data_IF_000652531252
#
_entry.id   IF_000652531252
#
_cell.length_a   1.000
_cell.length_b   1.000
_cell.length_c   1.000
_cell.angle_alpha   90.00
_cell.angle_beta   90.00
_cell.angle_gamma   90.00
#
_symmetry.space_group_name_H-M   'P 1'
#
loop_
_entity.id
_entity.type
_entity.pdbx_description
1 polymer ?
#
# COMPACT_ATOMS: atom_id res chain seq x y z
N UNK A 1 6.11 33.84 54.77
CA UNK A 1 7.03 32.93 55.50
C UNK A 1 5.88 31.36 55.91
N UNK A 2 6.39 30.14 54.82
CA UNK A 2 5.41 29.62 54.46
C UNK A 2 6.27 28.59 55.79
N UNK A 3 4.63 27.87 57.01
CA UNK A 3 5.28 26.92 57.70
C UNK A 3 5.40 25.60 56.71
N UNK A 4 6.50 24.94 56.85
CA UNK A 4 6.51 23.67 56.68
C UNK A 4 5.85 22.78 57.23
N UNK A 5 4.28 22.27 56.59
CA UNK A 5 3.70 20.94 57.83
C UNK A 5 5.11 20.19 58.05
N UNK A 6 5.45 19.68 58.76
CA UNK A 6 6.16 18.20 58.76
C UNK A 6 5.09 17.38 58.97
N UNK A 7 5.18 16.26 58.51
CA UNK A 7 4.01 15.25 58.24
C UNK A 7 4.72 14.53 59.69
N UNK A 8 3.97 14.17 60.89
CA UNK A 8 4.14 13.46 61.56
C UNK A 8 4.87 12.15 61.35
N UNK A 9 5.44 11.50 62.46
CA UNK A 9 6.22 10.20 62.81
C UNK A 9 5.26 8.91 62.23
N UNK A 10 3.98 8.69 62.73
CA UNK A 10 3.29 8.27 62.27
C UNK A 10 2.46 7.86 61.27
N UNK A 11 2.16 8.97 60.45
CA UNK A 11 1.79 9.24 59.01
C UNK A 11 3.03 8.29 58.14
N UNK A 12 4.49 8.97 58.56
CA UNK A 12 5.68 8.11 57.69
C UNK A 12 5.59 7.34 57.80
N UNK A 13 5.63 6.27 59.13
CA UNK A 13 5.16 4.91 59.27
C UNK A 13 4.25 4.54 58.39
N UNK A 14 2.68 4.93 58.42
CA UNK A 14 1.79 4.89 57.28
C UNK A 14 2.18 4.97 56.31
N UNK A 15 2.71 5.66 55.62
CA UNK A 15 2.40 5.40 53.98
C UNK A 15 4.21 4.82 53.67
N UNK A 16 4.94 4.42 54.51
CA UNK A 16 6.24 3.35 54.19
C UNK A 16 5.88 1.89 54.52
N UNK A 17 5.05 1.80 55.69
CA UNK A 17 4.33 0.65 55.73
C UNK A 17 3.97 -0.48 54.50
N UNK A 18 4.36 -1.66 54.26
CA UNK A 18 3.90 -2.29 53.04
C UNK A 18 2.24 -2.76 52.72
N UNK A 19 1.32 -2.47 53.57
CA UNK A 19 0.15 -2.84 53.62
C UNK A 19 -0.37 -1.89 52.65
N UNK A 20 -0.02 -0.25 53.04
CA UNK A 20 -1.15 1.07 52.37
C UNK A 20 -0.13 1.11 50.70
N UNK A 21 0.81 0.75 50.61
CA UNK A 21 1.19 0.54 48.74
C UNK A 21 0.38 -0.62 48.03
N UNK A 22 0.27 -1.89 48.77
CA UNK A 22 0.03 -2.82 48.50
C UNK A 22 -1.07 -2.82 48.15
N UNK A 23 -2.39 -1.83 49.30
CA UNK A 23 -3.64 -1.59 48.83
C UNK A 23 -3.79 -0.30 47.78
N UNK A 24 -3.20 0.60 48.18
CA UNK A 24 -3.43 1.65 46.68
C UNK A 24 -2.86 0.85 45.19
N UNK A 25 -1.81 -0.25 45.21
CA UNK A 25 -1.72 -0.79 43.93
C UNK A 25 -3.28 -1.64 43.64
N UNK A 26 -3.38 -2.28 44.45
CA UNK A 26 -4.56 -3.11 44.79
C UNK A 26 -6.20 -2.45 43.95
N UNK A 27 -5.85 -0.76 44.46
CA UNK A 27 -7.20 -0.28 43.74
C UNK A 27 -6.66 0.76 42.75
N UNK A 28 -5.83 0.66 42.35
CA UNK A 28 -5.21 0.95 41.01
C UNK A 28 -5.44 0.33 39.81
N UNK A 29 -6.81 -0.26 39.28
CA UNK A 29 -7.08 -0.12 38.27
C UNK A 29 -6.71 1.16 37.15
N UNK A 30 -5.66 1.88 37.42
CA UNK A 30 -5.00 3.00 36.75
C UNK A 30 -4.65 3.29 36.19
N UNK A 31 -4.92 3.82 35.02
CA UNK A 31 -4.16 4.09 34.00
C UNK A 31 -2.51 4.30 33.93
N UNK A 32 -2.10 3.58 33.99
CA UNK A 32 -0.26 3.91 33.86
C UNK A 32 0.26 5.05 33.59
N UNK A 33 1.39 5.44 33.98
CA UNK A 33 2.01 6.97 33.62
C UNK A 33 2.22 6.23 32.50
N UNK A 34 2.98 5.06 31.82
CA UNK A 34 3.45 5.16 30.32
C UNK A 34 2.38 4.43 29.73
N UNK A 35 1.24 4.48 29.90
CA UNK A 35 0.11 3.88 28.87
C UNK A 35 -0.71 5.56 28.28
N UNK A 36 -0.16 6.62 29.25
CA UNK A 36 -0.83 7.79 28.75
C UNK A 36 -0.88 7.87 27.38
N UNK A 37 0.75 7.73 26.73
CA UNK A 37 0.72 8.68 25.33
C UNK A 37 -0.29 7.63 24.53
N UNK A 38 -0.63 6.42 24.63
CA UNK A 38 -1.36 5.82 23.81
C UNK A 38 -3.10 5.89 23.95
N UNK A 39 -3.11 6.80 25.19
CA UNK A 39 -4.55 7.16 25.79
C UNK A 39 -5.83 7.47 24.50
N UNK A 40 -5.15 8.60 23.57
CA UNK A 40 -6.42 9.13 22.62
C UNK A 40 -5.77 8.26 21.22
N UNK A 41 -4.51 7.63 20.75
CA UNK A 41 -4.02 7.42 19.79
C UNK A 41 -5.25 6.00 19.56
N UNK A 42 -5.41 5.17 20.19
CA UNK A 42 -6.01 4.27 20.63
C UNK A 42 -7.99 3.76 20.09
N UNK A 43 -8.12 5.25 20.40
CA UNK A 43 -9.34 5.72 20.04
C UNK A 43 -9.68 6.35 18.81
N UNK A 44 -8.49 6.38 17.88
CA UNK A 44 -8.22 6.84 16.74
C UNK A 44 -8.61 5.57 15.86
N UNK A 45 -9.36 5.54 14.47
CA UNK A 45 -9.62 5.00 13.54
C UNK A 45 -8.24 4.38 13.00
N UNK A 46 -8.10 3.13 12.86
CA UNK A 46 -6.81 2.49 12.04
C UNK A 46 -6.44 2.99 10.79
N UNK A 47 -7.58 3.52 10.36
CA UNK A 47 -7.67 4.35 9.47
C UNK A 47 -6.98 5.70 8.78
N UNK A 48 -6.79 6.75 10.01
CA UNK A 48 -6.46 7.83 9.89
C UNK A 48 -4.97 8.15 9.64
N UNK A 49 -4.09 6.61 9.85
CA UNK A 49 -2.75 6.54 10.22
C UNK A 49 -2.13 5.94 11.49
N UNK A 50 -1.59 5.10 11.36
CA UNK A 50 -1.16 3.93 12.48
C UNK A 50 0.19 4.64 12.73
N UNK A 51 1.28 5.75 11.58
CA UNK A 51 2.60 6.08 11.91
C UNK A 51 2.45 7.10 13.27
N UNK A 52 2.35 7.58 13.91
CA UNK A 52 2.06 8.01 15.16
C UNK A 52 1.80 7.39 16.20
N UNK A 53 0.88 6.13 15.94
CA UNK A 53 0.81 4.56 16.94
C UNK A 53 2.49 4.13 17.08
N UNK A 54 3.04 3.86 15.99
CA UNK A 54 3.67 3.37 16.02
C UNK A 54 4.98 3.53 16.60
N UNK A 55 4.94 4.89 16.28
CA UNK A 55 6.65 6.06 16.48
C UNK A 55 6.64 5.97 18.00
N UNK A 56 5.53 5.63 18.86
CA UNK A 56 5.65 5.59 20.27
C UNK A 56 5.45 3.96 20.86
N UNK A 57 4.33 3.11 20.01
CA UNK A 57 4.57 2.22 20.66
C UNK A 57 5.16 1.04 20.43
N UNK A 58 6.23 0.79 18.97
CA UNK A 58 7.13 -0.27 18.92
C UNK A 58 8.13 0.36 19.85
N UNK A 59 9.22 1.14 20.56
CA UNK A 59 9.82 1.39 21.58
C UNK A 59 9.39 0.82 22.54
N UNK A 60 8.39 1.14 23.08
CA UNK A 60 7.85 0.55 23.82
C UNK A 60 7.33 -0.77 24.34
N UNK A 61 7.12 -0.93 23.33
CA UNK A 61 7.13 -2.55 23.16
C UNK A 61 8.04 -3.41 23.59
N UNK A 62 9.27 -2.72 22.21
CA UNK A 62 10.14 -3.34 22.67
C UNK A 62 10.90 -3.12 23.94
N UNK A 63 10.70 -2.24 24.57
CA UNK A 63 11.46 -2.61 26.05
C UNK A 63 10.67 -3.24 27.09
N UNK A 64 9.27 -3.26 27.04
CA UNK A 64 7.97 -3.77 27.99
C UNK A 64 8.03 -5.51 27.93
N UNK A 65 7.52 -5.78 26.15
CA UNK A 65 7.60 -7.04 25.87
C UNK A 65 5.88 -7.27 26.43
N UNK A 66 5.91 -8.46 26.17
CA UNK A 66 4.73 -9.04 26.16
C UNK A 66 4.23 -8.97 28.05
N UNK A 67 4.72 -8.55 28.41
CA UNK A 67 4.22 -8.10 30.34
C UNK A 67 3.84 -6.62 30.16
N UNK A 68 4.39 -5.79 29.37
CA UNK A 68 3.81 -4.33 29.39
C UNK A 68 2.13 -4.51 28.58
N UNK A 69 2.27 -5.53 27.33
CA UNK A 69 1.03 -5.95 26.71
C UNK A 69 -0.23 -6.53 27.63
N UNK A 70 0.20 -7.44 28.22
CA UNK A 70 -0.69 -7.80 29.25
C UNK A 70 -1.25 -6.90 30.19
N UNK A 71 -0.76 -5.76 31.10
CA UNK A 71 -1.01 -5.19 31.42
C UNK A 71 -1.48 -3.58 30.68
N UNK A 72 -1.28 -3.30 29.58
CA UNK A 72 -2.38 -2.59 28.33
C UNK A 72 -3.60 -3.41 27.97
N UNK A 73 -3.68 -4.03 27.79
CA UNK A 73 -4.87 -5.15 27.40
C UNK A 73 -5.98 -5.30 28.90
N UNK A 74 -5.16 -5.40 30.25
CA UNK A 74 -6.10 -5.50 31.27
C UNK A 74 -6.70 -4.34 31.46
N UNK A 75 -5.30 -3.07 31.44
CA UNK A 75 -6.42 -1.11 31.21
C UNK A 75 -7.20 -1.35 30.32
N UNK A 76 -7.37 -2.00 29.50
CA UNK A 76 -7.84 -1.04 27.85
C UNK A 76 -8.13 -2.43 27.09
N UNK A 77 -9.56 -3.51 27.10
CA UNK A 77 -9.38 -4.23 26.33
C UNK A 77 -9.80 -3.96 24.98
N UNK A 78 -10.19 -2.73 25.01
CA UNK A 78 -11.05 -2.66 23.36
C UNK A 78 -9.66 -2.33 22.73
N UNK A 79 -8.13 -2.23 23.11
CA UNK A 79 -7.13 -1.97 22.33
C UNK A 79 -6.46 -3.26 21.35
N UNK A 80 -7.34 -4.32 21.78
CA UNK A 80 -7.01 -5.74 21.15
C UNK A 80 -7.14 -5.86 19.76
N UNK A 81 -8.57 -5.12 19.10
CA UNK A 81 -8.16 -5.38 17.90
C UNK A 81 -7.61 -4.54 16.89
N UNK A 82 -7.26 -3.48 17.91
CA UNK A 82 -6.21 -2.16 16.64
C UNK A 82 -5.25 -2.56 16.75
N UNK A 83 -4.67 -3.12 17.57
CA UNK A 83 -3.38 -3.81 17.93
C UNK A 83 -3.24 -5.24 17.67
N UNK A 84 -3.77 -5.76 16.89
CA UNK A 84 -4.13 -6.85 15.93
C UNK A 84 -4.03 -6.09 14.46
N UNK A 85 -4.60 -5.30 14.34
CA UNK A 85 -4.85 -4.56 12.55
C UNK A 85 -3.12 -3.84 12.89
N UNK A 86 -2.70 -3.48 14.02
CA UNK A 86 -0.89 -3.06 14.08
C UNK A 86 0.07 -4.05 13.92
N UNK A 87 -0.32 -5.23 14.25
CA UNK A 87 0.90 -6.48 13.98
C UNK A 87 0.70 -6.87 12.68
N UNK A 88 -0.42 -6.98 11.85
CA UNK A 88 -0.75 -7.27 10.64
C UNK A 88 -0.28 -6.00 9.82
N UNK A 89 0.21 -5.04 10.24
CA UNK A 89 1.14 -3.64 9.33
C UNK A 89 1.96 -3.79 10.04
N UNK A 90 2.48 -4.13 10.68
CA UNK A 90 3.70 -4.21 10.68
C UNK A 90 4.74 -5.72 10.60
N UNK A 91 3.55 -6.29 10.29
CA UNK A 91 4.21 -7.65 10.41
C UNK A 91 5.34 -8.32 11.35
N UNK A 92 5.17 -8.11 12.35
CA UNK A 92 5.40 -8.58 13.88
C UNK A 92 4.23 -9.96 14.15
N UNK A 93 5.17 -10.76 13.81
CA UNK A 93 4.47 -12.20 13.91
C UNK A 93 4.00 -12.80 15.32
N UNK A 94 5.42 -12.60 15.87
CA UNK A 94 5.07 -12.38 17.62
C UNK A 94 3.73 -12.15 18.03
N UNK A 95 4.32 -10.64 17.64
CA UNK A 95 3.00 -9.66 18.53
C UNK A 95 1.21 -10.40 17.95
N UNK A 96 1.44 -10.75 16.83
CA UNK A 96 0.59 -11.36 16.17
C UNK A 96 0.12 -12.81 17.06
N UNK A 97 0.68 -13.34 17.14
CA UNK A 97 0.48 -14.78 18.00
C UNK A 97 0.39 -14.48 19.53
N UNK A 98 0.48 -13.86 19.90
CA UNK A 98 1.07 -13.31 21.60
C UNK A 98 -0.79 -12.74 21.97
N UNK A 99 -1.12 -11.73 20.66
CA UNK A 99 -2.86 -11.18 20.85
C UNK A 99 -3.67 -12.39 20.21
N UNK A 100 -3.25 -13.71 19.25
CA UNK A 100 -4.35 -14.56 18.90
C UNK A 100 -4.78 -14.90 20.22
N UNK A 101 -3.89 -15.36 20.94
CA UNK A 101 -3.67 -16.41 22.05
C UNK A 101 -4.74 -15.09 23.47
N UNK A 102 -5.42 -14.03 23.00
CA UNK A 102 -5.97 -12.99 24.10
C UNK A 102 -7.15 -13.30 23.91
N UNK A 103 -7.69 -13.79 22.73
CA UNK A 103 -8.98 -13.53 22.22
C UNK A 103 -9.70 -13.92 21.01
N UNK A 104 -10.68 -14.13 20.84
CA UNK A 104 -11.55 -14.42 19.62
C UNK A 104 -11.42 -13.36 18.90
N UNK A 105 -10.63 -13.72 17.46
CA UNK A 105 -10.63 -12.18 17.00
C UNK A 105 -11.23 -12.59 15.50
N UNK A 106 -11.37 -13.96 15.48
CA UNK A 106 -11.62 -14.32 13.71
C UNK A 106 -12.43 -13.84 13.19
N UNK A 107 -13.42 -13.58 13.35
CA UNK A 107 -14.39 -11.88 13.17
C UNK A 107 -13.97 -10.54 12.49
N UNK A 108 -12.57 -10.42 13.04
CA UNK A 108 -11.84 -9.21 12.60
C UNK A 108 -11.48 -8.75 11.29
N UNK A 109 -12.19 -8.10 10.83
CA UNK A 109 -12.07 -8.06 9.22
C UNK A 109 -10.81 -6.50 9.09
N UNK A 110 -10.27 -7.52 7.51
CA UNK A 110 -9.12 -6.56 6.60
C UNK A 110 -7.70 -6.85 6.98
N UNK A 111 -7.79 -7.62 7.87
CA UNK A 111 -6.22 -8.53 8.42
C UNK A 111 -5.35 -9.14 7.03
N UNK A 112 -6.17 -9.23 6.60
CA UNK A 112 -5.67 -10.22 5.59
C UNK A 112 -4.97 -8.98 4.14
N UNK A 113 -6.48 -8.13 4.23
CA UNK A 113 -5.54 -6.95 3.47
C UNK A 113 -4.87 -5.87 3.73
N UNK A 114 -4.74 -6.12 4.76
CA UNK A 114 -3.59 -5.23 5.95
C UNK A 114 -2.14 -6.03 5.41
N UNK A 115 -1.70 -7.30 5.90
CA UNK A 115 -0.87 -7.80 5.63
C UNK A 115 -0.83 -7.79 4.17
N UNK A 116 -1.41 -8.12 3.09
CA UNK A 116 -1.37 -7.72 1.81
C UNK A 116 -0.95 -6.57 1.24
N UNK A 117 -1.23 -5.40 1.89
CA UNK A 117 -0.64 -3.60 1.61
C UNK A 117 0.68 -3.94 1.62
N UNK A 118 1.19 -5.09 2.68
CA UNK A 118 2.42 -4.58 3.59
C UNK A 118 3.63 -5.60 2.77
N UNK A 119 3.13 -6.57 2.46
CA UNK A 119 4.29 -7.84 1.87
C UNK A 119 4.27 -8.56 2.42
N UNK A 120 3.84 -8.94 3.61
CA UNK A 120 3.88 -10.07 4.87
C UNK A 120 3.36 -11.14 4.64
N UNK A 121 3.86 -11.77 3.89
CA UNK A 121 3.55 -13.34 2.97
C UNK A 121 3.46 -14.45 4.34
N UNK A 122 4.09 -14.61 5.27
CA UNK A 122 4.40 -15.47 6.00
C UNK A 122 2.99 -15.10 6.91
N UNK A 123 2.95 -13.87 7.34
CA UNK A 123 1.65 -13.42 8.39
C UNK A 123 0.46 -13.48 7.44
N UNK A 124 0.21 -13.33 6.22
CA UNK A 124 -0.64 -13.44 5.55
C UNK A 124 -1.26 -15.18 5.40
N UNK A 125 -0.28 -15.75 4.97
CA UNK A 125 -0.57 -17.50 4.79
C UNK A 125 -1.36 -17.64 6.39
N UNK A 126 -0.11 -17.67 7.37
CA UNK A 126 -1.31 -17.92 9.02
C UNK A 126 -2.04 -17.52 9.14
N UNK A 127 -2.57 -16.01 8.89
CA UNK A 127 -3.74 -15.82 8.86
C UNK A 127 -5.16 -16.61 8.26
N UNK A 128 -5.05 -16.92 6.73
CA UNK A 128 -5.51 -17.63 6.49
C UNK A 128 -5.84 -19.21 6.87
N UNK A 129 -4.75 -19.53 7.24
CA UNK A 129 -4.73 -20.93 7.64
C UNK A 129 -5.64 -21.45 9.15
N UNK A 130 -5.51 -20.22 10.28
CA UNK A 130 -6.37 -19.92 11.08
C UNK A 130 -7.52 -19.42 10.89
N UNK A 131 -8.36 -19.36 9.50
CA UNK A 131 -9.82 -18.88 9.55
C UNK A 131 -10.31 -17.66 9.64
N UNK A 132 -9.23 -16.52 9.53
CA UNK A 132 -9.59 -15.17 9.78
C UNK A 132 -10.36 -14.75 8.16
N UNK A 133 -11.74 -14.33 8.91
CA UNK A 133 -12.14 -13.46 7.39
C UNK A 133 -12.34 -12.16 7.17
N UNK A 134 -12.84 -11.76 6.34
CA UNK A 134 -12.76 -9.98 5.30
C UNK A 134 -11.90 -9.73 4.78
N UNK A 135 -11.29 -10.99 4.35
CA UNK A 135 -10.18 -10.51 2.97
C UNK A 135 -11.02 -9.94 1.88
N UNK A 136 -10.55 -8.98 1.15
CA UNK A 136 -11.46 -8.75 0.11
C UNK A 136 -10.74 -8.46 -1.08
N UNK A 137 -11.45 -7.86 -2.66
CA UNK A 137 -10.64 -7.71 -3.42
C UNK A 137 -8.97 -6.48 -3.17
N UNK A 138 -9.17 -5.74 -2.43
CA UNK A 138 -7.92 -4.60 -1.77
C UNK A 138 -7.27 -5.45 -1.58
N UNK A 139 -7.40 -7.10 -1.11
CA UNK A 139 -5.73 -7.68 -0.44
C UNK A 139 -4.73 -7.94 -1.42
N UNK A 140 -5.38 -8.21 -2.90
CA UNK A 140 -4.91 -8.79 -4.34
C UNK A 140 -4.38 -7.25 -4.97
N UNK A 141 -5.51 -6.57 -5.01
CA UNK A 141 -5.07 -5.33 -5.53
C UNK A 141 -4.18 -4.32 -4.83
N UNK A 142 -4.30 -4.61 -3.86
CA UNK A 142 -2.56 -3.23 -2.75
C UNK A 142 -1.47 -4.19 -2.91
N UNK A 143 -1.21 -5.51 -2.64
CA UNK A 143 -0.20 -6.58 -3.18
C UNK A 143 0.03 -6.18 -4.37
N UNK A 144 -0.86 -6.14 -5.71
CA UNK A 144 -0.40 -5.51 -6.95
C UNK A 144 0.40 -4.50 -7.29
N UNK A 145 -0.27 -3.43 -6.48
CA UNK A 145 -0.09 -2.11 -6.52
C UNK A 145 1.47 -2.34 -6.25
N UNK A 146 1.75 -2.63 -4.73
CA UNK A 146 2.69 -2.70 -3.99
C UNK A 146 3.84 -3.24 -4.24
N UNK A 147 3.99 -4.21 -5.20
CA UNK A 147 4.70 -4.92 -6.08
C UNK A 147 4.76 -6.51 -5.24
N UNK A 148 3.76 -7.03 -4.58
CA UNK A 148 3.74 -8.28 -3.57
C UNK A 148 3.30 -9.42 -4.93
N UNK A 149 4.42 -10.01 -5.72
CA UNK A 149 4.21 -10.58 -6.67
C UNK A 149 3.49 -12.87 -5.93
N UNK A 150 4.11 -12.51 -4.68
CA UNK A 150 4.05 -14.31 -4.09
C UNK A 150 2.88 -13.84 -3.27
N UNK A 151 2.32 -12.78 -2.83
CA UNK A 151 0.90 -12.72 -2.28
C UNK A 151 -0.21 -12.11 -3.43
N UNK A 152 0.01 -11.92 -4.24
CA UNK A 152 -0.69 -12.15 -5.67
C UNK A 152 -0.97 -13.72 -6.02
N UNK A 153 0.11 -14.04 -5.92
CA UNK A 153 0.31 -15.97 -6.54
C UNK A 153 -0.69 -16.53 -5.49
N UNK A 154 -0.39 -15.96 -3.87
CA UNK A 154 -1.04 -16.99 -2.80
C UNK A 154 -2.88 -16.57 -3.02
N UNK A 155 -2.99 -15.05 -3.12
CA UNK A 155 -4.28 -14.58 -3.27
C UNK A 155 -5.06 -15.55 -4.25
N UNK A 156 -4.55 -15.08 -5.66
CA UNK A 156 -5.10 -16.21 -6.84
C UNK A 156 -5.39 -17.62 -6.30
N UNK A 157 -4.29 -18.19 -5.85
CA UNK A 157 -4.52 -20.02 -5.93
C UNK A 157 -5.30 -20.61 -4.43
N UNK A 158 -5.32 -19.27 -3.16
CA UNK A 158 -6.16 -19.74 -1.98
C UNK A 158 -7.55 -18.94 -1.65
N UNK A 159 -7.69 -18.31 -2.66
CA UNK A 159 -8.65 -16.63 -2.21
C UNK A 159 -9.26 -17.13 -3.41
N UNK A 160 -11.48 -16.83 -3.64
CA UNK A 160 -11.93 -16.76 -4.42
C UNK A 160 -12.72 -15.14 -4.45
N UNK A 161 -12.07 -14.15 -3.64
CA UNK A 161 -12.65 -12.78 -3.75
C UNK A 161 -11.94 -11.76 -5.22
N UNK A 162 -11.16 -12.67 -5.79
CA UNK A 162 -10.46 -11.91 -6.70
C UNK A 162 -9.66 -10.63 -7.06
N UNK A 163 -9.70 -9.80 -7.92
CA UNK A 163 -9.19 -8.73 -8.01
C UNK A 163 -10.32 -7.57 -8.82
N UNK A 164 -9.57 -6.32 -8.99
CA UNK A 164 -10.61 -5.67 -10.25
C UNK A 164 -8.95 -4.98 -10.93
N UNK A 165 -9.92 -3.98 -11.74
CA UNK A 165 -8.86 -3.41 -12.42
C UNK A 165 -7.70 -2.94 -12.01
N UNK A 166 -8.17 -2.55 -10.59
CA UNK A 166 -7.26 -1.84 -10.12
C UNK A 166 -5.82 -2.38 -9.27
N UNK A 167 -6.04 -3.99 -9.79
CA UNK A 167 -4.51 -4.85 -9.46
C UNK A 167 -3.66 -4.57 -10.44
N UNK A 168 -4.35 -4.66 -11.90
CA UNK A 168 -3.31 -4.55 -13.43
C UNK A 168 -2.66 -3.36 -13.65
N UNK A 169 -3.84 -2.02 -13.35
CA UNK A 169 -3.04 -0.33 -13.66
C UNK A 169 -2.33 0.11 -12.08
N UNK A 170 -2.57 -0.54 -10.97
CA UNK A 170 -1.47 -0.23 -9.76
C UNK A 170 -0.25 -0.90 -10.42
N UNK A 171 -0.30 -2.26 -10.60
CA UNK A 171 1.14 -2.99 -11.21
C UNK A 171 1.40 -2.19 -12.57
N UNK A 172 0.78 -1.82 -13.14
CA UNK A 172 1.51 -1.29 -14.54
C UNK A 172 1.96 0.04 -13.68
N UNK A 173 0.98 1.32 -13.05
CA UNK A 173 1.64 2.43 -12.87
C UNK A 173 2.77 2.66 -11.90
N UNK A 174 3.51 1.27 -11.48
CA UNK A 174 4.84 1.40 -10.57
C UNK A 174 5.70 0.27 -11.17
N UNK A 175 5.46 -0.21 -12.46
CA UNK A 175 6.29 -1.18 -13.12
C UNK A 175 6.41 -2.25 -12.47
N UNK A 176 5.43 -2.74 -12.17
CA UNK A 176 5.38 -4.72 -11.41
C UNK A 176 5.45 -4.99 -13.22
N UNK A 177 5.95 -5.64 -13.70
CA UNK A 177 6.07 -6.01 -15.29
C UNK A 177 5.44 -7.88 -14.43
N UNK A 178 5.99 -8.37 -14.08
CA UNK A 178 6.19 -9.24 -13.52
C UNK A 178 4.21 -9.95 -12.89
N UNK A 179 3.59 -8.97 -12.43
CA UNK A 179 2.41 -9.13 -11.61
C UNK A 179 1.75 -8.88 -12.80
N UNK A 180 1.84 -8.00 -13.81
CA UNK A 180 1.47 -7.48 -15.60
C UNK A 180 1.54 -8.78 -15.99
N UNK A 181 1.96 -9.42 -16.09
CA UNK A 181 2.21 -10.65 -16.77
C UNK A 181 1.79 -12.11 -16.43
N UNK A 182 1.46 -11.97 -15.07
CA UNK A 182 0.82 -12.79 -13.84
C UNK A 182 -0.77 -12.79 -14.32
N UNK A 183 -0.73 -10.87 -14.15
CA UNK A 183 -2.81 -10.95 -14.05
C UNK A 183 -3.21 -11.54 -15.63
N UNK A 184 -2.37 -11.06 -16.50
CA UNK A 184 -2.97 -10.51 -18.01
C UNK A 184 -2.85 -12.60 -18.25
N UNK A 185 -2.27 -13.50 -17.88
CA UNK A 185 -2.29 -14.53 -17.96
C UNK A 185 -3.39 -15.39 -17.54
N UNK A 186 -3.60 -14.98 -15.76
CA UNK A 186 -4.68 -15.96 -14.90
C UNK A 186 -5.57 -14.79 -15.03
N UNK A 187 -5.93 -13.53 -15.10
CA UNK A 187 -7.05 -12.97 -15.00
C UNK A 187 -7.97 -12.55 -15.45
N UNK A 188 -9.09 -12.07 -16.24
CA UNK A 188 -10.32 -11.47 -16.94
C UNK A 188 -10.28 -9.92 -16.48
N UNK A 189 -10.11 -9.36 -15.68
CA UNK A 189 -10.78 -7.95 -15.26
C UNK A 189 -10.09 -6.73 -16.08
N UNK A 190 -8.94 -7.32 -16.77
CA UNK A 190 -8.43 -6.30 -17.53
C UNK A 190 -7.47 -5.26 -16.98
N UNK A 191 -7.23 -3.81 -17.66
CA UNK A 191 -6.86 -2.82 -17.25
C UNK A 191 -8.11 -1.64 -18.14
N UNK A 192 -7.35 -0.64 -17.76
CA UNK A 192 -7.72 0.86 -18.81
C UNK A 192 -6.61 1.20 -19.22
N UNK A 193 -7.04 2.31 -20.35
CA UNK A 193 -6.28 3.21 -20.81
C UNK A 193 -5.33 4.01 -19.96
N UNK A 194 -5.82 4.46 -18.74
CA UNK A 194 -4.96 5.36 -17.79
C UNK A 194 -3.73 4.67 -17.40
N UNK A 195 -4.17 3.22 -17.03
CA UNK A 195 -2.83 2.16 -16.56
C UNK A 195 -1.70 2.58 -17.49
N UNK A 196 -2.46 2.79 -18.87
CA UNK A 196 -0.82 2.72 -19.95
C UNK A 196 -0.53 4.29 -20.03
N UNK A 197 -0.80 5.24 -19.89
CA UNK A 197 -0.59 6.31 -20.23
C UNK A 197 0.36 7.01 -18.72
N UNK A 198 -0.10 6.47 -17.57
CA UNK A 198 0.84 6.64 -16.27
C UNK A 198 2.05 5.87 -16.30
N UNK A 199 2.17 4.71 -16.92
CA UNK A 199 2.77 4.09 -17.14
C UNK A 199 4.07 4.61 -18.29
N UNK A 200 3.51 4.91 -19.06
CA UNK A 200 4.24 6.08 -19.99
C UNK A 200 4.99 7.17 -19.53
N UNK A 201 3.87 7.91 -18.57
CA UNK A 201 4.67 8.77 -17.62
C UNK A 201 6.12 8.44 -16.95
N UNK A 202 5.67 7.33 -16.05
CA UNK A 202 6.49 7.02 -15.11
C UNK A 202 8.04 6.55 -15.66
N UNK A 203 7.87 6.09 -17.00
CA UNK A 203 9.34 5.65 -17.83
C UNK A 203 8.78 3.83 -17.35
N UNK A 204 7.97 3.30 -17.68
CA UNK A 204 7.81 1.75 -17.54
C UNK A 204 7.87 0.97 -18.68
N UNK A 205 9.26 1.20 -19.85
CA UNK A 205 8.72 0.75 -21.09
C UNK A 205 8.54 -0.57 -21.32
N UNK A 206 9.16 -1.23 -20.34
CA UNK A 206 8.63 -2.58 -20.76
C UNK A 206 7.28 -3.07 -20.47
N UNK A 207 6.78 -2.51 -19.61
CA UNK A 207 5.23 -2.67 -19.16
C UNK A 207 4.02 -1.69 -20.29
N UNK A 208 4.72 -0.98 -20.99
CA UNK A 208 4.12 -0.36 -22.06
C UNK A 208 3.77 -0.92 -23.15
N UNK A 209 5.39 -1.94 -23.58
CA UNK A 209 5.70 -2.71 -24.92
C UNK A 209 4.93 -3.45 -24.40
N UNK A 210 5.01 -4.66 -23.56
CA UNK A 210 3.89 -5.76 -23.00
C UNK A 210 2.68 -5.51 -23.14
N UNK A 211 2.03 -4.50 -22.85
CA UNK A 211 0.68 -4.41 -23.09
C UNK A 211 0.46 -4.00 -24.81
N UNK A 212 1.21 -3.57 -25.47
CA UNK A 212 1.42 -3.10 -26.70
C UNK A 212 1.12 -4.54 -27.66
N UNK A 213 1.68 -5.28 -27.06
CA UNK A 213 1.79 -6.57 -27.76
C UNK A 213 1.11 -7.56 -27.44
N UNK A 214 0.55 -7.62 -26.14
CA UNK A 214 -0.65 -8.17 -25.52
C UNK A 214 -2.09 -7.82 -25.58
N UNK A 215 -2.07 -6.70 -25.46
CA UNK A 215 -3.26 -6.26 -25.15
C UNK A 215 -4.33 -5.05 -25.70
N UNK A 216 -5.03 -4.97 -26.14
CA UNK A 216 -6.14 -4.21 -26.69
C UNK A 216 -6.79 -2.72 -26.55
N UNK A 217 -6.85 -2.55 -25.37
CA UNK A 217 -7.06 -1.46 -23.98
C UNK A 217 -6.07 -0.03 -24.86
N UNK A 218 -4.77 -0.13 -25.21
CA UNK A 218 -4.45 0.86 -25.84
C UNK A 218 -4.08 2.13 -24.53
N UNK A 219 -4.08 3.24 -25.29
CA UNK A 219 -3.59 4.65 -24.41
C UNK A 219 -4.38 5.64 -24.92
N UNK A 220 -3.99 7.05 -24.31
CA UNK A 220 -4.68 7.98 -24.82
C UNK A 220 -3.11 8.92 -25.24
N UNK A 221 -3.87 9.89 -25.91
CA UNK A 221 -3.12 11.13 -26.10
C UNK A 221 -1.94 11.51 -25.01
N UNK A 222 -2.48 11.42 -24.20
CA UNK A 222 -1.81 11.95 -22.78
C UNK A 222 -0.40 10.99 -22.73
N UNK A 223 -0.81 9.53 -22.54
CA UNK A 223 0.71 8.89 -22.90
C UNK A 223 1.98 9.25 -23.08
N UNK A 224 1.82 9.70 -24.47
CA UNK A 224 2.84 10.62 -25.24
C UNK A 224 3.61 12.11 -24.77
N UNK A 225 2.17 12.59 -24.20
CA UNK A 225 2.50 14.06 -24.28
C UNK A 225 3.24 14.21 -22.19
N UNK A 226 2.54 13.07 -21.57
CA UNK A 226 3.34 12.77 -20.83
C UNK A 226 4.78 12.09 -20.77
N UNK A 227 4.81 11.03 -21.47
CA UNK A 227 6.51 10.74 -21.16
C UNK A 227 7.04 11.67 -22.19
N UNK A 228 7.01 12.22 -22.73
CA UNK A 228 7.20 13.36 -23.48
C UNK A 228 7.85 14.71 -22.48
N UNK A 229 6.81 15.07 -21.43
CA UNK A 229 7.51 15.92 -20.26
C UNK A 229 8.09 15.27 -19.09
N UNK A 230 8.19 14.22 -18.88
CA UNK A 230 9.04 13.12 -18.20
C UNK A 230 10.10 13.16 -18.44
N UNK A 231 10.57 12.87 -20.09
CA UNK A 231 11.76 12.65 -20.67
C UNK A 231 11.92 11.63 -20.95
N UNK A 232 11.28 10.88 -21.23
CA UNK A 232 11.17 9.32 -21.81
C UNK A 232 11.20 9.35 -23.20
N UNK A 233 11.97 9.78 -24.33
CA UNK A 233 12.48 9.49 -25.27
C UNK A 233 11.85 8.06 -25.67
N UNK A 234 12.45 7.17 -25.38
CA UNK A 234 12.28 5.76 -25.44
C UNK A 234 10.99 5.37 -25.97
N UNK A 235 9.97 5.70 -25.04
CA UNK A 235 8.20 5.82 -25.03
C UNK A 235 8.03 6.83 -25.83
N UNK A 236 7.89 7.65 -26.25
CA UNK A 236 7.93 8.53 -26.95
C UNK A 236 7.82 8.43 -28.36
N UNK A 237 9.41 7.34 -28.79
CA UNK A 237 9.91 7.06 -29.83
C UNK A 237 8.60 5.87 -30.19
N UNK A 238 8.64 4.94 -29.16
CA UNK A 238 7.73 3.38 -29.51
C UNK A 238 6.27 4.06 -29.66
N UNK A 239 5.61 5.34 -28.96
CA UNK A 239 4.26 5.30 -29.29
C UNK A 239 4.10 6.39 -30.71
N UNK A 240 5.19 6.79 -30.86
CA UNK A 240 5.17 7.99 -32.36
C UNK A 240 5.12 6.86 -33.14
N UNK A 241 6.00 5.41 -33.18
CA UNK A 241 6.38 4.88 -34.42
C UNK A 241 5.03 3.60 -34.66
N UNK A 242 4.75 3.50 -33.27
CA UNK A 242 3.49 1.85 -33.33
C UNK A 242 2.29 2.10 -32.98
N UNK A 243 1.64 3.48 -32.72
CA UNK A 243 0.60 3.95 -32.29
C UNK A 243 -0.25 5.37 -32.49
N UNK A 244 -1.19 5.50 -32.86
CA UNK A 244 -1.98 6.71 -33.79
C UNK A 244 -2.67 7.56 -32.98
N UNK A 245 -3.06 6.76 -31.85
CA UNK A 245 -3.58 7.62 -30.44
C UNK A 245 -3.04 9.19 -30.14
N UNK A 246 -1.87 9.32 -30.27
CA UNK A 246 -0.38 10.55 -29.95
C UNK A 246 -0.86 11.86 -30.65
N UNK A 247 -0.51 13.02 -29.60
CA UNK A 247 -0.56 14.48 -30.51
C UNK A 247 1.04 14.76 -30.18
N UNK A 248 1.89 14.51 -31.84
CA UNK A 248 2.96 15.19 -31.42
C UNK A 248 3.64 16.39 -31.19
N UNK A 249 2.32 17.12 -31.65
CA UNK A 249 2.46 18.40 -31.47
C UNK A 249 2.42 18.97 -30.00
N UNK A 250 1.30 18.00 -29.44
CA UNK A 250 1.09 18.17 -28.01
C UNK A 250 2.08 17.86 -27.05
N UNK A 251 2.64 16.48 -27.53
CA UNK A 251 4.09 16.05 -27.25
C UNK A 251 5.28 16.92 -26.90
N UNK A 252 5.49 17.87 -28.27
CA UNK A 252 6.85 18.32 -28.78
C UNK A 252 6.55 19.53 -27.18
N UNK A 253 5.23 20.74 -27.60
CA UNK A 253 5.01 21.51 -26.62
C UNK A 253 5.15 21.18 -25.09
N UNK A 254 5.37 19.74 -24.70
CA UNK A 254 5.42 19.18 -23.50
C UNK A 254 6.66 19.17 -22.85
N UNK A 255 7.34 18.20 -23.86
CA UNK A 255 8.79 18.20 -24.24
C UNK A 255 9.85 19.65 -23.56
N UNK A 256 9.09 20.55 -24.56
CA UNK A 256 9.89 21.51 -24.83
C UNK A 256 9.81 22.91 -23.30
N UNK A 257 8.55 22.27 -22.40
CA UNK A 257 7.85 23.25 -21.29
C UNK A 257 9.00 22.78 -20.22
N UNK A 258 9.20 21.31 -20.09
CA UNK A 258 10.17 20.60 -19.37
C UNK A 258 11.26 20.86 -19.85
N UNK A 259 11.84 21.20 -21.01
CA UNK A 259 13.14 21.60 -21.03
C UNK A 259 13.82 20.03 -21.82
N UNK A 260 13.23 19.08 -22.21
CA UNK A 260 13.70 17.85 -22.82
C UNK A 260 13.90 17.63 -24.71
N UNK A 261 15.11 18.54 -24.64
CA UNK A 261 15.14 19.21 -26.31
C UNK A 261 15.88 17.85 -27.47
N UNK A 262 16.15 16.96 -26.65
CA UNK A 262 16.52 15.42 -27.29
C UNK A 262 14.96 14.79 -27.98
N UNK A 263 13.97 14.89 -27.22
CA UNK A 263 12.15 14.89 -27.49
C UNK A 263 11.84 15.41 -28.67
N UNK A 264 12.06 16.92 -28.44
CA UNK A 264 12.12 17.77 -29.47
C UNK A 264 12.27 18.17 -30.40
N UNK A 265 14.18 17.75 -30.70
CA UNK A 265 14.44 17.21 -31.98
C UNK A 265 13.91 15.84 -32.43
N UNK A 266 13.30 15.38 -31.97
CA UNK A 266 13.46 13.85 -32.36
C UNK A 266 11.95 14.17 -33.26
N UNK A 267 10.76 14.60 -32.43
CA UNK A 267 9.38 14.82 -32.89
C UNK A 267 9.16 15.91 -33.92
N UNK A 268 10.62 16.94 -34.46
CA UNK A 268 10.58 17.81 -35.15
C UNK A 268 11.09 17.39 -35.84
N UNK A 269 12.02 16.05 -36.42
CA UNK A 269 12.42 15.22 -37.19
C UNK A 269 11.67 14.92 -37.87
N UNK A 270 10.67 13.93 -37.56
CA UNK A 270 9.73 13.12 -37.59
C UNK A 270 8.99 13.43 -38.30
N UNK A 271 8.50 14.70 -37.99
CA UNK A 271 7.50 15.82 -38.69
C UNK A 271 7.73 16.34 -40.25
N UNK A 272 9.16 16.57 -40.23
CA UNK A 272 9.58 16.21 -41.62
C UNK A 272 9.87 15.79 -42.22
N UNK A 273 9.63 14.42 -41.72
CA UNK A 273 9.75 13.50 -42.42
C UNK A 273 8.40 12.57 -43.30
N UNK A 274 7.09 13.59 -42.68
CA UNK A 274 5.65 13.11 -43.07
C UNK A 274 5.17 14.49 -43.49
N UNK A 275 5.46 15.58 -44.10
CA UNK A 275 5.07 16.56 -44.42
C UNK A 275 4.29 16.27 -46.12
N UNK A 276 2.95 16.62 -46.11
CA UNK A 276 1.87 16.83 -46.39
C UNK A 276 1.48 15.82 -47.40
N UNK A 277 1.58 14.37 -47.48
CA UNK A 277 1.25 12.95 -48.30
C UNK A 277 -0.74 13.29 -48.31
N UNK A 278 -0.92 13.94 -49.73
CA UNK A 278 -2.21 13.82 -49.86
C UNK A 278 -2.38 12.50 -49.95
N UNK A 279 -4.08 12.12 -48.87
CA UNK A 279 -4.79 10.97 -48.91
C UNK A 279 -4.58 9.67 -49.20
N UNK A 280 -3.74 9.08 -48.49
CA UNK A 280 -4.16 7.57 -48.62
C UNK A 280 -4.33 6.59 -47.07
N UNK A 281 -5.59 6.14 -47.30
CA UNK A 281 -5.83 5.12 -46.42
C UNK A 281 -4.70 3.88 -45.90
N UNK A 282 -4.20 4.35 -44.90
CA UNK A 282 -3.31 3.40 -44.10
C UNK A 282 -4.38 2.11 -43.39
N UNK A 283 -4.14 1.01 -44.89
CA UNK A 283 -5.18 -0.29 -44.07
C UNK A 283 -4.59 -0.29 -42.93
N UNK A 284 -4.98 -0.57 -41.67
CA UNK A 284 -4.73 -0.82 -40.36
C UNK A 284 -5.36 -2.16 -40.54
N UNK A 285 -4.50 -3.26 -40.07
CA UNK A 285 -4.31 -4.58 -40.15
C UNK A 285 -5.53 -5.14 -39.16
N UNK A 286 -6.83 -5.09 -39.10
CA UNK A 286 -7.57 -5.63 -39.01
C UNK A 286 -8.42 -6.72 -39.78
N UNK A 287 -8.08 -7.58 -40.61
CA UNK A 287 -8.28 -8.37 -42.08
C UNK A 287 -7.69 -9.51 -41.43
N UNK A 288 -7.80 -10.29 -40.34
CA UNK A 288 -7.40 -11.59 -40.02
C UNK A 288 -8.40 -11.59 -38.77
N UNK A 289 -9.48 -12.21 -39.17
CA UNK A 289 -9.82 -13.09 -38.02
C UNK A 289 -10.54 -14.13 -38.68
N UNK A 290 -9.68 -15.68 -37.90
CA UNK A 290 -10.35 -17.02 -38.49
C UNK A 290 -10.42 -17.34 -36.41
#
# INVERSE_FOLDING_TARGET
>A
MWEVFEASAAACQVLLGSGIPTSIYSYQDGVYEDLLPFSHLLVQTFAHSVVPFHEKFYPWFASRGDYGLVQLLRCRPQALPYLMRYAAWSGDMDLLLCLHAKGDLLSLANLLDIASSRGHLDLLVWLHEHGYVGCTTRAMNAAAEQGHLEIVRFLHHHRMEGCTRSAMNGAMMNGHLEIVQFLHEHRTEGCTPYGMDVSARNGHFAVVEFLHLHRTEGCTADAMAWAAAAGHLDIVRFLNEQRDEGDAVWATEAAATAGHRDIVRYLESYAMEEGPSDANVVFSGRDFVF
#
